data_IF_422521904314
#
_entry.id   IF_422521904314
#
_cell.length_a   1.000
_cell.length_b   1.000
_cell.length_c   1.000
_cell.angle_alpha   90.00
_cell.angle_beta   90.00
_cell.angle_gamma   90.00
#
_symmetry.space_group_name_H-M   'P 1'
#
loop_
_entity.id
_entity.type
_entity.pdbx_description
1 polymer ?
#
# COMPACT_ATOMS: atom_id res chain seq x y z
N UNK A 1 -23.11 2.03 -54.83
CA UNK A 1 -22.05 3.01 -55.22
C UNK A 1 -21.22 3.17 -55.66
N UNK A 2 -20.36 1.82 -56.52
CA UNK A 2 -19.09 1.23 -57.04
C UNK A 2 -18.22 2.14 -57.78
N UNK A 3 -19.32 2.90 -58.62
CA UNK A 3 -19.09 3.24 -60.06
C UNK A 3 -19.03 4.88 -59.50
N UNK A 4 -19.75 5.50 -58.43
CA UNK A 4 -19.22 6.59 -58.47
C UNK A 4 -17.73 7.39 -57.36
N UNK A 5 -17.19 6.63 -56.65
CA UNK A 5 -16.03 6.23 -55.83
C UNK A 5 -15.01 6.28 -56.11
N UNK A 6 -14.19 7.39 -55.96
CA UNK A 6 -12.66 7.09 -56.66
C UNK A 6 -12.38 7.86 -57.73
N UNK A 7 -13.66 8.50 -58.03
CA UNK A 7 -13.47 9.32 -59.77
C UNK A 7 -13.55 11.24 -59.38
N UNK A 8 -12.92 12.05 -60.30
CA UNK A 8 -13.52 13.68 -60.40
C UNK A 8 -14.60 13.79 -60.86
N UNK A 9 -15.70 14.81 -60.14
CA UNK A 9 -16.62 15.25 -61.53
C UNK A 9 -17.09 16.64 -61.10
N UNK A 10 -17.23 17.43 -62.11
CA UNK A 10 -17.87 18.34 -62.34
C UNK A 10 -18.91 18.80 -61.45
N UNK A 11 -19.02 19.68 -60.51
CA UNK A 11 -19.84 20.03 -59.31
C UNK A 11 -20.66 21.23 -60.35
N UNK A 12 -22.26 21.12 -59.46
CA UNK A 12 -23.14 22.42 -60.27
C UNK A 12 -22.62 23.76 -60.47
N UNK A 13 -22.12 23.82 -58.71
CA UNK A 13 -21.16 25.30 -58.53
C UNK A 13 -19.45 25.94 -59.33
N UNK A 14 -19.53 24.77 -60.59
CA UNK A 14 -18.19 24.97 -61.75
C UNK A 14 -16.83 24.77 -61.04
N UNK A 15 -16.85 23.69 -60.11
CA UNK A 15 -15.52 23.36 -59.37
C UNK A 15 -15.20 21.67 -59.70
N UNK A 16 -14.52 20.98 -59.75
CA UNK A 16 -14.21 20.05 -60.08
C UNK A 16 -13.61 19.32 -58.31
N UNK A 17 -14.30 18.48 -58.01
CA UNK A 17 -14.64 17.60 -56.97
C UNK A 17 -14.10 16.36 -57.01
N UNK A 18 -13.76 15.62 -55.90
CA UNK A 18 -13.04 14.15 -56.15
C UNK A 18 -14.49 13.26 -55.15
N UNK A 19 -14.24 12.51 -55.56
CA UNK A 19 -15.02 11.53 -54.91
C UNK A 19 -14.70 10.61 -53.97
N UNK A 20 -14.58 10.72 -52.34
CA UNK A 20 -13.05 9.56 -51.92
C UNK A 20 -13.87 7.98 -52.11
N UNK A 21 -13.06 7.04 -51.19
CA UNK A 21 -13.84 5.29 -50.93
C UNK A 21 -14.65 5.32 -50.78
N UNK A 22 -15.11 5.90 -49.41
CA UNK A 22 -16.30 5.90 -48.53
C UNK A 22 -17.42 6.91 -49.51
N UNK A 23 -17.63 7.59 -50.82
CA UNK A 23 -18.44 7.93 -51.69
C UNK A 23 -18.84 9.03 -50.96
N UNK A 24 -17.78 10.01 -49.89
CA UNK A 24 -17.77 11.62 -49.88
C UNK A 24 -17.25 12.39 -50.67
N UNK A 25 -17.94 13.55 -50.66
CA UNK A 25 -17.20 14.49 -51.76
C UNK A 25 -16.20 15.54 -50.76
N UNK A 26 -15.11 15.53 -51.76
CA UNK A 26 -13.91 16.24 -50.93
C UNK A 26 -14.25 18.13 -51.31
N UNK A 27 -14.65 18.30 -50.13
CA UNK A 27 -14.53 20.10 -50.23
C UNK A 27 -13.85 20.73 -49.57
N UNK A 28 -13.66 21.99 -50.22
CA UNK A 28 -12.69 23.19 -49.97
C UNK A 28 -13.46 23.83 -48.71
N UNK A 29 -12.57 23.90 -47.46
CA UNK A 29 -13.02 24.49 -46.20
C UNK A 29 -12.59 25.93 -46.10
N UNK A 30 -13.41 27.17 -46.04
CA UNK A 30 -13.09 28.29 -45.59
C UNK A 30 -13.03 28.56 -44.16
N UNK A 31 -12.25 29.16 -43.31
CA UNK A 31 -12.57 29.32 -41.96
C UNK A 31 -12.90 30.79 -42.08
N UNK A 32 -14.18 31.02 -41.23
CA UNK A 32 -14.92 32.42 -41.50
C UNK A 32 -14.61 33.09 -39.65
N UNK A 33 -14.34 34.35 -39.47
CA UNK A 33 -14.30 34.81 -38.61
C UNK A 33 -15.34 36.27 -37.93
N UNK A 34 -16.05 36.23 -37.32
CA UNK A 34 -17.00 37.51 -37.17
C UNK A 34 -16.14 38.84 -37.25
N UNK A 35 -16.08 40.11 -37.65
CA UNK A 35 -15.42 41.22 -37.65
C UNK A 35 -16.14 42.54 -37.33
N UNK A 36 -15.75 43.46 -37.15
CA UNK A 36 -16.51 44.74 -36.99
C UNK A 36 -16.77 45.60 -38.38
N UNK A 37 -17.65 45.67 -38.72
CA UNK A 37 -17.81 46.40 -39.89
C UNK A 37 -17.40 47.70 -39.99
N UNK A 38 -16.23 48.66 -40.73
CA UNK A 38 -15.57 49.56 -40.73
C UNK A 38 -16.38 50.46 -41.00
N UNK A 39 -17.77 50.26 -42.22
CA UNK A 39 -17.88 51.70 -42.03
C UNK A 39 -19.57 51.55 -41.41
N UNK A 40 -19.37 50.93 -40.49
CA UNK A 40 -21.31 51.17 -39.71
C UNK A 40 -20.55 50.38 -38.06
N UNK A 41 -20.63 51.21 -37.08
CA UNK A 41 -19.73 50.88 -35.47
C UNK A 41 -21.19 50.01 -34.87
N UNK A 42 -20.47 49.40 -34.38
CA UNK A 42 -21.21 48.10 -33.63
C UNK A 42 -21.83 46.79 -34.23
N UNK A 43 -21.89 47.23 -35.55
CA UNK A 43 -22.09 46.25 -36.90
C UNK A 43 -21.04 45.00 -37.17
N UNK A 44 -21.42 43.92 -37.12
CA UNK A 44 -20.90 42.51 -37.34
C UNK A 44 -20.29 42.02 -38.37
N UNK A 45 -20.22 41.74 -39.38
CA UNK A 45 -19.71 40.55 -40.55
C UNK A 45 -18.86 39.69 -40.43
N UNK A 46 -19.48 38.28 -41.22
CA UNK A 46 -18.19 37.13 -41.29
C UNK A 46 -17.39 37.48 -42.66
N UNK A 47 -16.07 37.23 -42.13
CA UNK A 47 -15.53 38.05 -43.24
C UNK A 47 -14.16 36.02 -43.33
N UNK A 48 -13.65 36.02 -44.42
CA UNK A 48 -12.71 34.76 -44.14
C UNK A 48 -11.63 35.05 -43.86
N UNK A 49 -10.82 34.10 -42.61
CA UNK A 49 -9.95 34.39 -42.53
C UNK A 49 -9.08 33.59 -42.25
N UNK A 50 -9.31 31.83 -42.73
CA UNK A 50 -8.35 30.92 -42.99
C UNK A 50 -9.43 30.07 -44.36
N UNK A 51 -8.25 28.92 -45.07
CA UNK A 51 -8.44 28.27 -45.30
C UNK A 51 -7.66 27.06 -44.96
N UNK A 52 -8.51 25.99 -44.90
CA UNK A 52 -8.42 24.57 -44.83
C UNK A 52 -7.42 23.74 -46.00
N UNK A 53 -6.50 23.30 -45.98
CA UNK A 53 -5.67 22.64 -47.09
C UNK A 53 -5.53 21.16 -47.07
N UNK A 54 -6.05 20.47 -47.81
CA UNK A 54 -5.84 18.75 -47.89
C UNK A 54 -3.81 18.80 -48.65
N UNK A 55 -3.51 18.17 -47.72
CA UNK A 55 -1.68 17.66 -47.88
C UNK A 55 -2.48 16.85 -49.41
N UNK A 56 -1.32 16.97 -50.51
CA UNK A 56 -1.38 16.12 -51.67
C UNK A 56 -0.95 14.79 -51.27
N UNK A 57 -0.97 14.30 -50.31
CA UNK A 57 -0.76 13.00 -49.97
C UNK A 57 -2.24 12.18 -49.62
N UNK A 58 -3.58 13.06 -49.68
CA UNK A 58 -4.18 12.42 -49.04
C UNK A 58 -4.99 11.64 -48.06
N UNK A 59 -3.95 11.80 -47.06
CA UNK A 59 -3.67 10.50 -45.86
C UNK A 59 -3.61 11.44 -44.10
N UNK A 60 -3.59 13.09 -44.57
CA UNK A 60 -3.35 13.72 -43.34
C UNK A 60 -4.81 14.51 -43.25
N UNK A 61 -4.64 14.80 -42.10
CA UNK A 61 -5.14 16.29 -41.62
C UNK A 61 -5.79 17.41 -42.45
N UNK A 62 -6.43 18.27 -42.88
CA UNK A 62 -6.43 19.60 -43.67
C UNK A 62 -5.01 20.62 -42.96
N UNK A 63 -4.88 21.15 -43.05
CA UNK A 63 -3.92 22.25 -42.12
C UNK A 63 -4.60 23.65 -43.25
N UNK A 64 -4.50 24.24 -41.35
CA UNK A 64 -5.49 25.45 -41.81
C UNK A 64 -4.42 26.44 -42.13
N UNK A 65 -4.62 27.23 -43.30
CA UNK A 65 -3.94 28.43 -43.72
C UNK A 65 -4.45 29.43 -43.31
N UNK A 66 -3.71 30.86 -42.20
CA UNK A 66 -4.84 31.76 -42.17
C UNK A 66 -4.13 33.11 -42.71
N UNK A 67 -5.24 33.51 -43.89
CA UNK A 67 -4.91 34.89 -44.44
C UNK A 67 -5.15 35.78 -43.91
N UNK A 68 -5.63 36.11 -42.24
CA UNK A 68 -5.67 37.23 -41.69
C UNK A 68 -5.83 36.76 -39.97
N UNK A 69 -5.54 37.42 -39.39
CA UNK A 69 -5.88 37.69 -37.73
C UNK A 69 -6.95 37.32 -36.99
N UNK A 70 -7.83 36.50 -36.38
CA UNK A 70 -9.17 36.24 -35.67
C UNK A 70 -9.18 37.43 -34.61
N UNK A 71 -10.29 37.84 -34.38
CA UNK A 71 -10.52 39.15 -33.50
C UNK A 71 -11.40 38.47 -32.44
N UNK A 72 -10.52 38.18 -31.78
CA UNK A 72 -11.15 37.38 -30.30
C UNK A 72 -11.70 38.91 -29.64
N UNK A 73 -12.96 38.36 -28.64
CA UNK A 73 -13.30 39.32 -27.76
C UNK A 73 -12.51 40.08 -26.95
N UNK A 74 -12.04 39.12 -26.31
CA UNK A 74 -10.58 39.26 -25.14
C UNK A 74 -8.78 39.26 -25.70
N UNK A 75 -8.42 38.44 -24.70
CA UNK A 75 -6.79 38.77 -25.22
C UNK A 75 -6.35 37.69 -26.00
N UNK A 76 -6.77 36.89 -26.89
CA UNK A 76 -6.38 35.59 -27.52
C UNK A 76 -7.59 34.55 -27.79
N UNK A 77 -7.06 33.33 -28.49
CA UNK A 77 -8.16 32.63 -28.13
C UNK A 77 -8.22 32.07 -26.50
N UNK A 78 -10.02 31.66 -26.64
CA UNK A 78 -10.19 30.95 -24.77
C UNK A 78 -9.40 30.10 -24.73
N UNK A 79 -9.04 29.56 -23.57
CA UNK A 79 -8.37 27.90 -23.35
C UNK A 79 -9.76 27.05 -23.37
N UNK A 80 -9.39 26.03 -24.03
CA UNK A 80 -10.11 24.77 -24.60
C UNK A 80 -10.88 23.80 -23.37
N UNK A 81 -9.81 24.25 -22.29
CA UNK A 81 -10.71 23.53 -21.14
C UNK A 81 -10.24 24.77 -19.95
N UNK A 82 -11.44 24.61 -18.76
CA UNK A 82 -11.38 25.42 -17.72
C UNK A 82 -10.45 25.23 -16.85
N UNK A 83 -9.37 26.02 -15.83
CA UNK A 83 -8.45 25.94 -15.06
C UNK A 83 -8.99 24.71 -13.92
N UNK A 84 -9.90 24.50 -13.72
CA UNK A 84 -10.45 23.31 -12.67
C UNK A 84 -11.00 22.11 -13.31
N UNK A 85 -10.80 21.83 -14.93
CA UNK A 85 -11.14 21.21 -15.38
C UNK A 85 -12.81 20.71 -15.40
N UNK A 86 -13.44 19.71 -16.89
CA UNK A 86 -14.65 19.82 -16.63
C UNK A 86 -14.97 19.12 -15.93
N UNK A 87 -16.05 19.75 -15.19
CA UNK A 87 -16.93 19.01 -13.96
C UNK A 87 -16.02 19.27 -12.34
N UNK A 88 -14.82 19.82 -12.27
CA UNK A 88 -14.13 20.38 -11.26
C UNK A 88 -13.13 19.63 -10.98
N UNK A 89 -12.73 18.45 -11.87
CA UNK A 89 -12.35 16.95 -11.90
C UNK A 89 -10.81 17.41 -11.35
N UNK A 90 -10.25 18.38 -11.54
CA UNK A 90 -8.68 18.51 -11.44
C UNK A 90 -8.99 19.33 -9.95
N UNK A 91 -9.55 20.27 -9.44
CA UNK A 91 -9.58 20.99 -8.25
C UNK A 91 -10.04 20.08 -6.83
N UNK A 92 -10.88 19.11 -7.11
CA UNK A 92 -10.91 17.47 -6.36
C UNK A 92 -9.82 16.86 -6.09
N UNK A 93 -8.68 16.34 -7.06
CA UNK A 93 -8.17 15.10 -7.20
C UNK A 93 -7.26 15.96 -6.26
N UNK A 94 -6.80 16.62 -6.02
CA UNK A 94 -5.28 17.67 -5.05
C UNK A 94 -5.92 17.64 -3.49
N UNK A 95 -7.11 18.18 -3.06
CA UNK A 95 -7.70 18.03 -2.14
C UNK A 95 -7.51 16.58 -0.92
N UNK A 96 -8.15 15.18 -2.09
CA UNK A 96 -7.45 13.68 -1.40
C UNK A 96 -6.67 13.22 -1.59
N UNK A 97 -5.65 13.42 -2.79
CA UNK A 97 -4.12 13.91 -2.46
C UNK A 97 -4.02 14.10 -1.31
N UNK A 98 -3.66 15.05 -0.80
CA UNK A 98 -3.38 15.52 0.81
C UNK A 98 -4.39 14.74 1.56
N UNK A 99 -5.47 14.76 1.96
CA UNK A 99 -5.93 13.59 2.80
C UNK A 99 -5.66 12.57 2.83
N UNK A 100 -5.40 11.92 1.77
CA UNK A 100 -4.73 10.66 1.75
C UNK A 100 -3.48 10.74 2.06
N UNK A 101 -2.78 11.52 1.87
CA UNK A 101 -1.48 10.97 2.13
C UNK A 101 -1.00 11.24 3.81
N UNK A 102 -1.87 12.55 4.45
CA UNK A 102 -1.88 12.83 5.60
C UNK A 102 -2.40 11.16 6.43
N UNK A 103 -2.99 10.66 5.84
CA UNK A 103 -3.46 9.32 6.67
C UNK A 103 -2.72 8.80 6.67
N UNK A 104 -1.70 8.10 5.72
CA UNK A 104 -1.19 7.13 5.31
C UNK A 104 0.22 7.61 6.27
N UNK A 105 0.71 8.89 6.11
CA UNK A 105 2.04 9.25 7.34
C UNK A 105 1.92 9.37 8.57
N UNK A 106 0.71 9.20 9.09
CA UNK A 106 -0.01 9.49 10.65
C UNK A 106 -0.10 7.53 11.01
N UNK A 107 -1.04 7.16 10.04
CA UNK A 107 -0.51 5.45 10.35
C UNK A 107 0.46 4.61 10.46
N UNK A 108 1.86 5.46 9.60
CA UNK A 108 2.94 4.88 9.77
C UNK A 108 3.80 4.99 10.68
N UNK A 109 3.91 6.70 11.62
CA UNK A 109 3.83 7.14 12.36
C UNK A 109 3.96 6.05 13.68
N UNK A 110 1.99 6.16 13.95
CA UNK A 110 1.75 5.03 14.90
C UNK A 110 2.30 3.75 14.93
N UNK A 111 2.38 3.18 14.02
CA UNK A 111 3.08 1.66 13.51
C UNK A 111 4.74 1.69 14.44
N UNK A 112 5.35 2.68 13.35
CA UNK A 112 6.59 2.92 13.51
C UNK A 112 7.07 3.40 16.35
N UNK A 113 6.07 3.99 16.08
CA UNK A 113 5.87 4.48 17.18
C UNK A 113 5.38 3.01 18.63
N UNK A 114 4.67 2.02 17.96
CA UNK A 114 4.48 0.87 18.57
C UNK A 114 5.63 -0.40 18.46
N UNK A 115 6.15 -0.56 17.04
CA UNK A 115 7.43 -1.30 16.87
C UNK A 115 8.03 -0.50 17.89
N UNK A 116 8.65 0.40 18.33
CA UNK A 116 9.42 1.29 18.73
C UNK A 116 9.33 0.41 20.26
N UNK A 117 8.11 1.29 20.93
CA UNK A 117 7.43 0.49 21.98
C UNK A 117 8.01 -0.91 22.34
N UNK A 118 7.77 -1.58 21.91
CA UNK A 118 7.61 -3.10 22.05
C UNK A 118 9.11 -3.69 21.87
N UNK A 119 10.07 -2.87 21.30
CA UNK A 119 11.09 -3.27 20.85
C UNK A 119 12.25 -2.62 22.05
N UNK A 120 11.64 -2.12 22.60
CA UNK A 120 12.37 -1.20 23.86
C UNK A 120 11.63 -2.38 25.11
N UNK A 121 10.94 -2.82 24.95
CA UNK A 121 10.28 -3.63 26.11
C UNK A 121 10.72 -4.73 26.18
N UNK A 122 10.92 -5.35 24.78
CA UNK A 122 11.60 -6.63 24.66
C UNK A 122 12.98 -6.55 25.13
N UNK A 123 14.15 -5.17 25.28
CA UNK A 123 15.14 -5.16 25.22
C UNK A 123 15.25 -4.75 26.78
N UNK A 124 14.51 -4.66 27.10
CA UNK A 124 14.56 -4.65 28.71
C UNK A 124 14.41 -6.46 29.73
N UNK A 125 13.14 -7.23 29.03
CA UNK A 125 13.03 -7.82 29.39
C UNK A 125 14.39 -9.19 28.68
N UNK A 126 14.96 -8.87 27.74
CA UNK A 126 16.59 -9.49 27.69
C UNK A 126 17.22 -9.34 28.33
N UNK A 127 17.19 -8.05 28.36
CA UNK A 127 18.51 -8.20 30.09
C UNK A 127 18.41 -8.43 31.53
N UNK A 128 17.25 -9.27 31.65
CA UNK A 128 16.61 -9.84 32.61
C UNK A 128 17.03 -11.34 32.78
N UNK A 129 16.88 -11.99 31.39
CA UNK A 129 16.94 -13.33 31.30
C UNK A 129 18.79 -13.74 31.82
N UNK A 130 19.10 -14.60 33.08
CA UNK A 130 20.26 -14.64 33.33
C UNK A 130 19.64 -16.26 33.22
N UNK A 131 21.44 -16.99 32.42
CA UNK A 131 21.27 -18.82 31.56
C UNK A 131 21.74 -19.08 32.73
N UNK A 132 21.53 -19.81 33.94
CA UNK A 132 22.60 -20.76 34.68
C UNK A 132 22.90 -21.86 33.23
N UNK A 133 24.23 -22.03 33.95
CA UNK A 133 24.67 -23.58 33.15
C UNK A 133 24.45 -24.76 33.38
N UNK A 134 23.61 -25.53 32.81
CA UNK A 134 23.62 -27.23 33.02
C UNK A 134 24.32 -27.75 34.45
N UNK A 135 25.74 -27.49 34.10
CA UNK A 135 27.05 -28.11 34.72
C UNK A 135 26.89 -27.74 36.44
N UNK A 136 26.28 -26.60 36.43
CA UNK A 136 26.46 -26.44 38.04
C UNK A 136 24.97 -26.96 38.57
N UNK A 137 24.00 -27.39 38.07
CA UNK A 137 22.89 -28.05 38.47
C UNK A 137 22.73 -29.25 38.80
N UNK A 138 23.63 -29.91 40.27
CA UNK A 138 23.27 -30.95 40.73
C UNK A 138 22.10 -32.20 40.89
N UNK A 139 21.66 -32.61 39.57
CA UNK A 139 20.19 -33.33 39.17
C UNK A 139 20.63 -34.66 39.97
N UNK A 140 20.28 -34.74 41.29
CA UNK A 140 20.15 -35.94 41.90
C UNK A 140 18.99 -37.30 41.27
N UNK A 141 19.38 -37.97 40.47
CA UNK A 141 18.75 -38.62 39.52
C UNK A 141 18.49 -39.66 40.70
N UNK A 142 17.14 -39.51 41.25
CA UNK A 142 16.28 -40.45 42.18
C UNK A 142 15.65 -41.36 40.47
N UNK A 143 16.25 -41.90 40.00
CA UNK A 143 15.77 -42.84 38.86
C UNK A 143 14.82 -44.14 39.61
N UNK A 144 13.65 -44.16 39.88
CA UNK A 144 13.14 -45.35 40.21
C UNK A 144 13.56 -46.18 38.98
N UNK A 145 14.88 -46.61 39.05
CA UNK A 145 15.10 -47.79 38.60
C UNK A 145 14.23 -48.83 38.18
N UNK A 146 13.44 -49.06 36.79
CA UNK A 146 12.63 -50.06 36.24
C UNK A 146 13.05 -51.74 36.43
N UNK A 147 13.88 -51.43 37.64
CA UNK A 147 14.62 -53.13 37.67
C UNK A 147 15.41 -53.49 39.12
N UNK A 148 14.22 -53.22 39.98
CA UNK A 148 14.29 -53.81 41.09
C UNK A 148 13.28 -54.68 40.98
N UNK A 149 13.22 -55.71 41.67
CA UNK A 149 12.63 -56.94 41.92
C UNK A 149 11.57 -56.40 43.09
N UNK A 150 9.97 -57.39 43.31
CA UNK A 150 9.74 -57.75 44.52
C UNK A 150 10.38 -57.94 45.51
N UNK A 151 9.78 -56.77 46.35
CA UNK A 151 9.17 -57.11 47.91
C UNK A 151 9.38 -55.96 49.11
N UNK A 152 8.21 -55.31 49.66
CA UNK A 152 7.57 -54.56 50.26
C UNK A 152 8.88 -53.51 51.39
N UNK A 153 8.07 -52.00 51.24
CA UNK A 153 7.64 -51.76 52.34
C UNK A 153 7.50 -50.27 51.68
N UNK A 154 6.20 -50.06 52.34
CA UNK A 154 5.55 -48.46 52.26
C UNK A 154 6.26 -48.12 53.32
N UNK A 155 7.51 -47.27 53.73
CA UNK A 155 8.48 -46.45 54.49
C UNK A 155 7.52 -44.90 54.14
N UNK A 156 6.01 -44.55 54.73
CA UNK A 156 5.16 -43.70 55.42
C UNK A 156 5.87 -43.65 56.61
N UNK A 157 6.46 -42.52 57.12
CA UNK A 157 6.86 -42.29 58.13
C UNK A 157 5.41 -41.55 58.92
N UNK A 158 4.32 -42.02 59.47
CA UNK A 158 3.61 -41.77 60.29
C UNK A 158 3.90 -40.90 61.55
N UNK A 159 4.28 -39.17 60.97
CA UNK A 159 4.21 -38.51 62.41
C UNK A 159 3.27 -37.47 61.91
N UNK A 160 2.45 -37.56 62.48
CA UNK A 160 1.43 -36.73 63.49
C UNK A 160 2.08 -36.10 64.74
N UNK A 161 2.64 -34.62 64.37
CA UNK A 161 3.06 -33.64 65.72
C UNK A 161 2.91 -32.56 64.70
N UNK A 162 1.46 -31.26 64.97
CA UNK A 162 1.71 -30.10 65.04
C UNK A 162 2.76 -29.34 66.09
N UNK A 163 3.78 -29.15 65.80
CA UNK A 163 4.73 -27.78 66.24
C UNK A 163 5.49 -27.67 65.30
N UNK A 164 5.43 -26.70 63.68
CA UNK A 164 6.66 -26.63 62.99
C UNK A 164 6.70 -24.83 63.25
N UNK A 165 7.21 -24.28 64.36
CA UNK A 165 7.89 -23.11 64.91
C UNK A 165 9.23 -22.50 63.97
N UNK A 166 8.24 -21.76 63.17
CA UNK A 166 9.52 -20.37 62.74
C UNK A 166 10.32 -20.73 62.77
N UNK A 167 11.69 -21.60 62.30
CA UNK A 167 12.95 -21.57 62.03
C UNK A 167 13.20 -22.06 60.87
N UNK A 168 14.01 -21.10 59.49
CA UNK A 168 14.74 -21.31 58.49
C UNK A 168 15.34 -22.61 58.70
N UNK A 169 15.76 -23.22 59.16
CA UNK A 169 16.48 -24.10 58.60
C UNK A 169 16.15 -25.20 57.97
N UNK A 170 16.61 -25.03 56.42
CA UNK A 170 16.66 -25.54 55.23
C UNK A 170 17.07 -27.11 55.29
N UNK A 171 18.41 -27.42 55.92
CA UNK A 171 18.44 -28.53 56.57
C UNK A 171 18.17 -29.81 56.94
N UNK A 172 16.48 -29.42 57.78
CA UNK A 172 15.63 -30.40 58.13
C UNK A 172 14.62 -30.99 58.06
N UNK A 173 14.34 -30.10 56.70
CA UNK A 173 12.88 -29.94 56.68
C UNK A 173 12.10 -31.02 55.65
N UNK A 174 13.27 -31.51 54.82
CA UNK A 174 13.03 -32.35 53.67
C UNK A 174 12.30 -33.68 53.96
N UNK A 175 12.46 -34.25 55.47
CA UNK A 175 12.45 -35.60 56.16
C UNK A 175 10.67 -35.72 55.75
N UNK A 176 9.84 -34.42 55.85
CA UNK A 176 8.35 -34.59 55.93
C UNK A 176 7.36 -33.95 54.83
N UNK A 177 8.15 -33.89 53.26
CA UNK A 177 7.11 -33.48 52.73
C UNK A 177 7.67 -34.22 50.85
N UNK A 178 6.41 -35.16 50.30
CA UNK A 178 6.43 -35.40 49.21
C UNK A 178 6.61 -34.39 48.36
N UNK A 179 7.46 -34.82 47.21
CA UNK A 179 7.77 -33.87 46.63
C UNK A 179 7.61 -34.69 44.57
N UNK A 180 6.91 -34.16 43.80
CA UNK A 180 6.23 -34.58 42.80
C UNK A 180 6.97 -34.23 41.34
N UNK A 181 7.77 -33.22 41.22
CA UNK A 181 8.65 -32.80 40.26
C UNK A 181 9.96 -33.48 40.11
N UNK A 182 10.89 -32.96 38.90
CA UNK A 182 11.88 -33.56 39.35
C UNK A 182 12.92 -32.07 39.95
N UNK A 183 13.59 -32.35 40.89
CA UNK A 183 14.25 -31.43 41.50
C UNK A 183 15.70 -31.26 41.40
N UNK A 184 16.59 -29.94 41.09
CA UNK A 184 18.01 -30.17 41.11
C UNK A 184 18.65 -28.87 42.41
N UNK A 185 19.86 -29.23 42.48
CA UNK A 185 20.59 -28.31 44.04
C UNK A 185 21.51 -27.58 42.83
N UNK A 186 21.23 -26.54 43.21
CA UNK A 186 22.12 -25.23 42.72
C UNK A 186 22.51 -24.02 43.70
N UNK A 187 24.25 -24.35 44.01
CA UNK A 187 24.38 -23.61 45.07
C UNK A 187 24.02 -23.59 46.05
N UNK A 188 23.88 -24.80 46.72
CA UNK A 188 23.11 -25.08 47.53
C UNK A 188 22.32 -24.74 48.01
N UNK A 189 20.55 -24.70 46.88
CA UNK A 189 19.11 -24.63 47.06
C UNK A 189 18.65 -25.23 46.09
N UNK A 190 17.56 -25.63 46.85
CA UNK A 190 16.66 -26.98 45.83
C UNK A 190 15.65 -25.87 44.91
N UNK A 191 15.48 -26.85 43.37
CA UNK A 191 15.16 -25.59 42.50
C UNK A 191 13.98 -27.12 41.83
N UNK A 192 12.89 -26.31 41.40
CA UNK A 192 11.84 -27.38 40.70
C UNK A 192 12.62 -27.53 38.99
N UNK A 193 13.41 -28.17 38.57
CA UNK A 193 13.90 -28.70 36.68
C UNK A 193 12.43 -29.30 35.84
N UNK A 194 12.02 -27.79 35.07
CA UNK A 194 11.47 -28.53 33.78
C UNK A 194 12.17 -29.03 32.52
N UNK A 195 12.23 -30.61 32.40
CA UNK A 195 13.03 -30.85 30.95
C UNK A 195 11.95 -30.22 30.05
N UNK A 196 12.91 -29.66 28.87
CA UNK A 196 12.03 -29.31 28.12
C UNK A 196 12.51 -30.55 26.58
N UNK A 197 12.00 -30.72 26.30
CA UNK A 197 12.45 -32.01 25.04
C UNK A 197 12.31 -31.24 23.67
N UNK A 198 13.50 -31.13 23.30
CA UNK A 198 13.90 -29.83 22.45
C UNK A 198 13.55 -30.73 20.79
N UNK A 199 12.22 -30.07 20.10
CA UNK A 199 11.69 -30.27 18.93
C UNK A 199 12.96 -30.35 18.15
N UNK A 200 13.11 -31.92 17.31
CA UNK A 200 14.12 -31.97 16.23
C UNK A 200 13.48 -31.37 15.07
N UNK A 201 14.54 -30.20 14.44
CA UNK A 201 13.93 -29.24 13.43
C UNK A 201 14.19 -30.35 12.27
N UNK A 202 13.03 -30.66 11.79
CA UNK A 202 13.54 -31.22 10.54
C UNK A 202 13.27 -29.95 9.24
#
# INVERSE_FOLDING_TARGET
MKYITGRTYFSAMGYITYMDENGDAEGNYTLISRRKVPEQPGEYGLYPVGVFQLPENRTALPNLKFLSNIEWVGKGPPADEPVCGFHGKKCVMWKVAIFVSGVTLAVLLLALLVTYKNWAYEQELDSLLWKIDNKDIQINQYTPSTNASRIAKSVHPLMRNSQVSLSSNVEGDFRYTTIFTTVGIYKGRMLAVKCLKKKAST
#
